data_IF_902823323320
#
_entry.id   IF_902823323320
#
_cell.length_a   1.000
_cell.length_b   1.000
_cell.length_c   1.000
_cell.angle_alpha   90.00
_cell.angle_beta   90.00
_cell.angle_gamma   90.00
#
_symmetry.space_group_name_H-M   'P 1'
#
loop_
_entity.id
_entity.type
_entity.pdbx_description
1 polymer ?
#
# COMPACT_ATOMS: atom_id res chain seq x y z
N UNK A 1 18.21 -36.70 23.13
CA UNK A 1 19.46 -35.95 22.47
C UNK A 1 19.15 -34.38 22.84
N UNK A 2 19.92 -33.48 22.40
CA UNK A 2 19.49 -31.67 22.55
C UNK A 2 18.63 -31.65 21.38
N UNK A 3 17.45 -30.88 22.29
CA UNK A 3 16.87 -30.02 21.59
C UNK A 3 17.30 -29.08 20.74
N UNK A 4 16.50 -28.82 19.40
CA UNK A 4 17.75 -28.27 18.61
C UNK A 4 16.57 -26.81 18.61
N UNK A 5 16.85 -25.42 18.62
CA UNK A 5 15.76 -24.35 18.27
C UNK A 5 16.52 -23.62 17.20
N UNK A 6 15.30 -23.06 16.50
CA UNK A 6 15.37 -21.97 15.34
C UNK A 6 14.50 -21.26 15.80
N UNK A 7 15.06 -19.66 15.27
CA UNK A 7 14.00 -18.43 15.44
C UNK A 7 13.69 -18.21 14.37
N UNK A 8 12.65 -17.52 13.52
CA UNK A 8 12.24 -17.09 12.36
C UNK A 8 11.46 -15.66 13.09
N UNK A 9 11.84 -14.59 12.99
CA UNK A 9 11.22 -13.23 13.66
C UNK A 9 11.69 -11.94 12.65
N UNK A 10 11.59 -12.16 11.43
CA UNK A 10 11.59 -11.48 10.16
C UNK A 10 11.43 -11.93 8.76
N UNK A 11 11.29 -11.22 8.16
CA UNK A 11 11.44 -11.95 6.56
C UNK A 11 11.92 -13.06 6.05
N UNK A 12 11.05 -13.76 5.13
CA UNK A 12 11.32 -14.54 5.07
C UNK A 12 11.92 -15.24 3.47
N UNK A 13 13.07 -15.14 3.19
CA UNK A 13 13.44 -14.56 1.68
C UNK A 13 14.93 -14.75 1.55
N UNK A 14 15.25 -14.29 0.70
CA UNK A 14 16.70 -14.72 0.62
C UNK A 14 17.53 -14.01 1.32
N UNK A 15 17.61 -12.88 1.73
CA UNK A 15 18.39 -12.13 2.77
C UNK A 15 17.72 -12.28 4.21
N UNK A 16 18.22 -13.47 4.53
CA UNK A 16 17.14 -14.13 5.84
C UNK A 16 16.84 -15.08 6.12
N UNK A 17 15.81 -15.47 6.63
CA UNK A 17 15.38 -16.91 6.51
C UNK A 17 15.20 -17.32 5.29
N UNK A 18 16.10 -17.89 4.33
CA UNK A 18 16.08 -18.49 3.49
C UNK A 18 15.94 -20.11 3.15
N UNK A 19 15.54 -20.84 1.99
CA UNK A 19 14.99 -22.23 2.22
C UNK A 19 16.67 -22.71 2.10
N UNK A 20 17.70 -22.28 1.82
CA UNK A 20 19.09 -23.02 1.91
C UNK A 20 19.07 -22.90 2.94
N UNK A 21 18.91 -21.60 3.63
CA UNK A 21 19.65 -21.54 5.37
C UNK A 21 19.06 -22.31 6.40
N UNK A 22 17.62 -22.58 5.89
CA UNK A 22 16.63 -23.39 6.97
C UNK A 22 16.78 -24.28 6.92
N UNK A 23 17.69 -25.20 5.27
CA UNK A 23 18.04 -26.69 5.05
C UNK A 23 19.12 -27.08 5.74
N UNK A 24 20.20 -25.64 5.81
CA UNK A 24 21.73 -25.79 6.56
C UNK A 24 21.14 -26.44 8.05
N UNK A 25 20.39 -25.61 8.70
CA UNK A 25 20.15 -26.01 10.26
C UNK A 25 19.40 -27.19 10.54
N UNK A 26 18.98 -27.88 9.48
CA UNK A 26 18.56 -29.15 9.58
C UNK A 26 19.29 -30.23 9.18
N UNK A 27 20.68 -30.48 8.67
CA UNK A 27 21.65 -30.75 7.94
C UNK A 27 22.25 -31.30 9.39
N UNK A 28 22.04 -32.79 9.37
CA UNK A 28 22.48 -33.91 10.47
C UNK A 28 21.84 -33.79 11.68
N UNK A 29 20.46 -33.25 11.66
CA UNK A 29 19.21 -33.57 12.16
C UNK A 29 18.49 -34.16 12.58
N UNK A 30 18.32 -35.55 11.46
CA UNK A 30 17.14 -36.32 10.96
C UNK A 30 16.16 -36.88 12.40
N UNK A 31 16.81 -36.91 13.14
CA UNK A 31 16.36 -37.30 13.75
C UNK A 31 16.17 -36.42 15.42
N UNK A 32 16.32 -35.44 15.59
CA UNK A 32 15.97 -34.21 16.13
C UNK A 32 14.67 -33.87 16.66
N UNK A 33 14.29 -33.64 17.56
CA UNK A 33 13.28 -32.87 17.84
C UNK A 33 13.68 -31.06 17.67
N UNK A 34 13.30 -30.43 16.80
CA UNK A 34 13.38 -28.96 16.77
C UNK A 34 11.96 -27.94 16.69
N UNK A 35 12.77 -27.17 17.51
CA UNK A 35 11.30 -26.26 18.05
C UNK A 35 12.01 -24.96 17.47
N UNK A 36 10.92 -24.83 16.39
CA UNK A 36 10.55 -23.46 15.88
C UNK A 36 10.03 -21.95 15.94
N UNK A 37 10.65 -21.27 16.40
CA UNK A 37 10.05 -20.08 17.09
C UNK A 37 9.67 -18.82 16.12
N UNK A 38 8.21 -18.77 15.85
CA UNK A 38 8.14 -17.84 14.42
C UNK A 38 7.46 -16.34 14.89
N UNK A 39 7.79 -15.22 14.86
CA UNK A 39 7.40 -14.22 14.75
C UNK A 39 7.47 -13.33 13.56
N UNK A 40 6.97 -13.85 12.78
CA UNK A 40 7.30 -12.89 11.23
C UNK A 40 5.93 -12.42 10.47
N UNK A 41 5.92 -11.52 9.69
CA UNK A 41 5.07 -10.66 8.80
C UNK A 41 4.76 -12.05 7.74
N UNK A 42 5.79 -12.44 6.97
CA UNK A 42 5.99 -13.66 6.47
C UNK A 42 7.13 -13.34 4.99
N UNK A 43 6.33 -13.59 3.83
CA UNK A 43 7.47 -13.18 2.65
C UNK A 43 7.74 -13.84 1.58
N UNK A 44 8.60 -14.56 0.67
CA UNK A 44 8.52 -15.07 -0.12
C UNK A 44 7.68 -16.73 -0.32
N UNK A 45 6.75 -16.42 -1.08
CA UNK A 45 6.15 -17.90 -1.13
C UNK A 45 6.73 -18.82 -1.74
N UNK A 46 7.52 -19.08 -2.09
CA UNK A 46 8.72 -19.44 -2.93
C UNK A 46 9.34 -20.45 -1.95
N UNK A 47 10.48 -19.94 -1.21
CA UNK A 47 11.43 -20.14 0.14
C UNK A 47 10.14 -20.86 1.18
N UNK A 48 8.78 -20.41 1.40
CA UNK A 48 8.11 -20.95 2.18
C UNK A 48 7.64 -22.06 2.39
N UNK A 49 7.07 -22.74 0.71
CA UNK A 49 6.68 -23.79 0.56
C UNK A 49 7.95 -24.84 0.41
N UNK A 50 9.53 -24.43 0.11
CA UNK A 50 10.17 -25.58 0.04
C UNK A 50 10.33 -25.15 1.73
N UNK A 51 10.50 -24.59 2.66
CA UNK A 51 10.75 -24.73 4.24
C UNK A 51 9.32 -25.51 5.02
N UNK A 52 8.15 -25.31 4.41
CA UNK A 52 6.98 -26.27 4.43
C UNK A 52 7.70 -27.86 4.30
N UNK A 53 8.07 -27.99 3.13
CA UNK A 53 8.49 -29.32 2.79
C UNK A 53 9.07 -30.23 3.22
N UNK A 54 10.08 -29.00 3.81
CA UNK A 54 11.45 -29.53 4.59
C UNK A 54 10.95 -29.74 6.02
N UNK A 55 9.96 -28.75 6.85
CA UNK A 55 9.70 -28.97 8.09
C UNK A 55 8.67 -30.52 8.09
N UNK A 56 7.75 -31.04 7.13
CA UNK A 56 7.06 -32.12 6.80
C UNK A 56 8.36 -33.39 6.40
N UNK A 57 8.78 -33.34 5.94
CA UNK A 57 9.78 -34.51 5.70
C UNK A 57 10.66 -34.87 7.00
N UNK A 58 11.13 -33.42 7.32
CA UNK A 58 11.36 -34.16 9.08
C UNK A 58 10.83 -34.88 10.05
N UNK A 59 9.16 -34.44 9.98
CA UNK A 59 8.15 -35.50 10.48
C UNK A 59 8.25 -34.84 11.88
N UNK A 60 9.05 -34.48 12.38
CA UNK A 60 9.98 -33.91 14.58
C UNK A 60 9.70 -32.72 14.46
N UNK A 61 9.43 -31.44 13.91
CA UNK A 61 9.57 -29.80 13.98
C UNK A 61 7.96 -29.31 14.92
N UNK A 62 8.43 -28.94 15.78
CA UNK A 62 6.99 -27.96 16.60
C UNK A 62 7.09 -26.41 16.50
N UNK A 63 6.51 -26.51 15.65
CA UNK A 63 6.24 -24.36 15.26
C UNK A 63 5.37 -23.83 16.56
N UNK A 64 6.50 -22.56 16.91
CA UNK A 64 5.75 -21.80 18.37
C UNK A 64 5.62 -20.35 17.49
N UNK A 65 4.37 -19.96 17.44
CA UNK A 65 4.22 -18.88 17.55
C UNK A 65 3.71 -17.89 18.36
N UNK A 66 5.18 -16.77 18.49
CA UNK A 66 4.43 -15.78 19.13
C UNK A 66 4.77 -14.15 18.46
N UNK A 67 4.46 -13.17 19.21
CA UNK A 67 4.26 -11.91 18.40
C UNK A 67 3.30 -12.27 17.35
N UNK A 68 3.24 -11.24 16.20
CA UNK A 68 1.84 -11.19 15.11
C UNK A 68 2.85 -11.88 13.78
N UNK A 69 2.44 -12.91 13.78
CA UNK A 69 2.26 -13.93 12.70
C UNK A 69 1.47 -14.36 11.67
N UNK A 70 2.01 -13.95 10.27
CA UNK A 70 0.98 -13.65 9.33
C UNK A 70 1.60 -14.29 7.93
N UNK A 71 0.63 -14.65 7.17
CA UNK A 71 1.12 -14.70 6.07
C UNK A 71 2.50 -16.42 5.29
N UNK A 72 3.69 -15.84 4.45
CA UNK A 72 4.12 -17.46 4.59
C UNK A 72 5.07 -17.47 5.75
N UNK A 73 5.04 -17.01 7.05
CA UNK A 73 5.14 -17.43 8.29
C UNK A 73 4.43 -18.51 8.79
N UNK A 74 3.15 -17.94 8.87
CA UNK A 74 1.54 -19.11 8.61
C UNK A 74 1.63 -20.52 8.18
N UNK A 75 2.40 -20.36 6.64
CA UNK A 75 2.39 -21.54 5.41
C UNK A 75 3.59 -22.24 6.29
N UNK A 76 4.70 -22.03 6.21
CA UNK A 76 5.33 -23.00 6.85
C UNK A 76 5.37 -23.70 7.80
N UNK A 77 4.71 -23.49 8.75
CA UNK A 77 4.09 -24.41 9.68
C UNK A 77 3.04 -25.16 9.89
N UNK A 78 2.53 -25.31 8.29
CA UNK A 78 1.44 -26.47 7.92
C UNK A 78 1.65 -27.37 7.85
N UNK A 79 3.70 -27.74 7.79
CA UNK A 79 4.40 -28.54 7.63
C UNK A 79 4.74 -29.05 8.64
N UNK A 80 4.82 -28.20 10.04
CA UNK A 80 5.03 -28.49 11.49
C UNK A 80 3.86 -30.36 11.58
N UNK A 81 5.04 -30.89 12.13
CA UNK A 81 3.71 -32.14 13.42
C UNK A 81 2.92 -31.25 14.41
N UNK A 82 3.45 -30.25 15.40
CA UNK A 82 3.07 -29.53 16.38
C UNK A 82 3.06 -27.87 15.86
N UNK A 83 1.92 -27.61 15.88
CA UNK A 83 1.91 -25.36 15.95
C UNK A 83 1.27 -25.01 17.98
N UNK A 84 1.92 -24.70 18.39
CA UNK A 84 1.73 -24.07 19.71
C UNK A 84 1.73 -22.81 19.32
N UNK A 85 0.53 -21.86 20.01
CA UNK A 85 0.86 -20.38 19.96
C UNK A 85 0.25 -19.98 21.29
N UNK A 86 1.05 -19.02 21.24
CA UNK A 86 1.30 -17.85 22.43
C UNK A 86 -0.38 -17.44 22.22
N UNK A 87 -0.94 -16.98 23.55
CA UNK A 87 -2.47 -16.66 23.80
C UNK A 87 -2.63 -15.10 23.39
N UNK A 88 -1.74 -14.40 23.67
CA UNK A 88 -1.20 -12.85 23.58
C UNK A 88 -0.68 -12.55 21.74
N UNK A 89 -0.84 -13.62 21.17
CA UNK A 89 0.11 -13.65 19.64
C UNK A 89 -1.67 -13.09 18.79
N UNK A 90 -1.08 -12.73 17.61
CA UNK A 90 -2.17 -12.32 16.46
C UNK A 90 -1.44 -13.38 15.55
N UNK A 91 -2.65 -14.15 14.25
CA UNK A 91 -2.19 -14.76 13.38
C UNK A 91 -3.14 -14.52 11.89
N UNK A 92 -2.49 -14.11 11.40
CA UNK A 92 -3.29 -13.33 9.67
C UNK A 92 -2.75 -14.58 8.61
N UNK A 93 -3.93 -15.05 8.02
CA UNK A 93 -3.99 -15.67 6.12
C UNK A 93 -4.36 -14.54 5.03
N UNK A 94 -3.68 -14.38 4.32
CA UNK A 94 -4.70 -13.72 2.97
C UNK A 94 -4.46 -14.43 1.46
N UNK A 95 -4.68 -13.60 0.65
CA UNK A 95 -4.19 -14.42 -0.71
C UNK A 95 -2.83 -13.71 -1.25
N UNK A 96 -2.46 -14.76 -1.70
CA UNK A 96 -0.94 -14.49 -2.60
C UNK A 96 -0.90 -12.94 -2.90
N UNK A 97 0.26 -12.33 -2.61
CA UNK A 97 0.15 -10.93 -3.72
C UNK A 97 1.84 -10.55 -4.08
N UNK A 98 1.86 -9.89 -4.85
CA UNK A 98 2.86 -9.03 -5.40
C UNK A 98 2.82 -7.89 -5.22
N UNK A 99 3.99 -6.93 -5.01
CA UNK A 99 4.15 -5.53 -5.30
C UNK A 99 4.13 -5.39 -6.31
N UNK A 100 3.35 -4.00 -6.89
CA UNK A 100 3.62 -3.66 -8.41
C UNK A 100 4.14 -2.31 -8.26
N UNK A 101 5.38 -1.67 -8.55
CA UNK A 101 6.06 -0.28 -8.12
C UNK A 101 6.42 -0.04 -9.44
N UNK A 102 5.83 1.02 -9.96
CA UNK A 102 6.31 1.32 -11.69
C UNK A 102 6.80 2.83 -11.54
N UNK A 103 8.10 2.90 -11.86
CA UNK A 103 9.12 4.18 -11.86
C UNK A 103 9.49 4.19 -13.17
N UNK A 104 8.42 4.68 -13.52
CA UNK A 104 8.56 4.80 -15.20
C UNK A 104 7.93 5.69 -15.61
N UNK A 105 7.69 6.05 -16.96
CA UNK A 105 6.95 7.16 -17.67
C UNK A 105 5.99 6.52 -18.81
N UNK A 106 4.68 5.68 -18.63
CA UNK A 106 4.06 5.02 -19.44
C UNK A 106 2.80 6.07 -20.62
N UNK A 107 3.49 5.85 -21.80
CA UNK A 107 1.74 6.12 -22.63
C UNK A 107 1.05 5.00 -22.98
N UNK A 108 0.12 5.47 -23.39
CA UNK A 108 -1.29 4.90 -23.77
C UNK A 108 -0.96 3.62 -24.50
N UNK A 109 -0.10 3.04 -24.86
CA UNK A 109 0.01 1.76 -25.55
C UNK A 109 0.88 0.86 -24.60
N UNK A 110 1.45 1.24 -23.29
CA UNK A 110 2.29 0.79 -22.74
C UNK A 110 1.77 0.49 -21.23
N UNK A 111 0.22 1.38 -21.12
CA UNK A 111 -0.44 0.77 -20.22
C UNK A 111 -1.39 0.06 -20.43
N UNK A 112 -1.60 -0.40 -21.90
CA UNK A 112 -2.14 -1.56 -22.20
C UNK A 112 -1.54 -2.46 -22.26
N UNK A 113 -0.40 -2.62 -22.32
CA UNK A 113 0.52 -3.94 -21.90
C UNK A 113 0.65 -4.44 -20.99
N UNK A 114 0.88 -3.22 -20.27
CA UNK A 114 1.10 -3.50 -18.41
C UNK A 114 -0.63 -3.94 -17.71
N UNK A 115 -1.62 -3.42 -18.84
CA UNK A 115 -3.06 -4.35 -17.70
C UNK A 115 -3.04 -5.40 -18.32
N UNK A 116 -2.66 -5.84 -19.73
CA UNK A 116 -2.47 -6.98 -20.33
C UNK A 116 -1.59 -8.55 -19.26
N UNK A 117 -0.65 -7.50 -18.87
CA UNK A 117 0.58 -8.21 -17.68
C UNK A 117 -0.24 -8.50 -16.92
N UNK A 118 -0.64 -7.71 -16.20
CA UNK A 118 -1.04 -7.38 -14.72
C UNK A 118 -2.57 -8.33 -14.48
N UNK A 119 -2.98 -9.16 -16.07
CA UNK A 119 -4.41 -9.58 -16.01
C UNK A 119 -3.67 -11.00 -15.92
N UNK A 120 -2.62 -11.41 -17.00
CA UNK A 120 -1.87 -12.72 -16.26
C UNK A 120 -1.43 -12.79 -15.06
N UNK A 121 -0.68 -11.99 -14.31
CA UNK A 121 0.18 -12.23 -12.91
C UNK A 121 -1.52 -12.44 -12.10
N UNK A 122 -2.18 -12.09 -12.42
CA UNK A 122 -3.62 -12.11 -11.31
C UNK A 122 -4.09 -13.54 -11.22
N UNK A 123 -3.91 -13.81 -12.22
CA UNK A 123 -4.41 -15.28 -13.00
C UNK A 123 -3.30 -16.40 -12.46
N UNK A 124 -2.31 -16.23 -12.54
CA UNK A 124 -1.14 -17.21 -11.80
C UNK A 124 -0.73 -16.71 -10.42
N UNK A 125 -1.29 -15.63 -10.05
CA UNK A 125 -1.53 -15.35 -8.38
C UNK A 125 -2.80 -16.31 -7.64
N UNK A 126 -3.77 -16.32 -8.45
CA UNK A 126 -5.14 -17.33 -8.32
C UNK A 126 -5.39 -18.59 -8.23
N UNK A 127 -3.79 -19.00 -9.08
CA UNK A 127 -3.28 -20.25 -8.84
C UNK A 127 -3.02 -21.01 -7.50
N UNK A 128 -1.90 -20.01 -7.18
CA UNK A 128 -0.87 -20.18 -6.18
C UNK A 128 -1.74 -19.80 -5.07
N UNK A 129 -2.84 -18.85 -4.94
CA UNK A 129 -3.92 -19.09 -4.02
C UNK A 129 -4.13 -20.07 -3.26
N UNK A 130 -4.57 -21.22 -4.66
CA UNK A 130 -5.72 -22.26 -4.73
C UNK A 130 -4.90 -23.27 -4.04
N UNK A 131 -3.56 -23.47 -4.35
CA UNK A 131 -2.61 -24.16 -3.76
C UNK A 131 -2.70 -24.16 -2.25
N UNK A 132 -1.92 -23.01 -1.70
CA UNK A 132 -1.91 -22.63 -0.21
C UNK A 132 -3.21 -22.86 0.26
N UNK A 133 -4.53 -22.25 0.10
CA UNK A 133 -5.62 -22.79 0.50
C UNK A 133 -6.00 -24.43 1.30
N UNK A 134 -5.63 -25.07 -0.40
CA UNK A 134 -5.58 -26.70 0.07
C UNK A 134 -4.94 -26.90 0.93
N UNK A 135 -3.17 -26.09 1.55
CA UNK A 135 -2.58 -26.62 2.79
C UNK A 135 -3.22 -26.34 4.10
N UNK A 136 -3.78 -25.31 3.99
CA UNK A 136 -4.66 -24.64 5.02
C UNK A 136 -5.54 -25.53 5.67
N UNK A 137 -6.85 -25.83 4.36
CA UNK A 137 -7.99 -26.72 4.43
C UNK A 137 -7.74 -28.06 4.81
N UNK A 138 -6.29 -28.75 4.64
CA UNK A 138 -5.91 -29.93 4.82
C UNK A 138 -5.81 -30.14 6.12
N UNK A 139 -4.86 -29.28 6.72
CA UNK A 139 -4.41 -28.85 8.49
C UNK A 139 -5.78 -28.51 9.14
N UNK A 140 -6.43 -27.80 8.70
CA UNK A 140 -7.58 -27.29 9.28
C UNK A 140 -8.72 -27.94 9.26
N UNK A 141 -9.01 -28.97 8.49
CA UNK A 141 -9.90 -29.86 8.15
C UNK A 141 -11.10 -29.15 7.95
N UNK A 142 -10.90 -28.16 7.03
CA UNK A 142 -11.98 -27.08 6.79
C UNK A 142 -12.26 -27.24 5.10
N UNK A 143 -13.11 -26.93 4.40
CA UNK A 143 -13.47 -26.53 3.46
C UNK A 143 -12.47 -25.91 2.35
N UNK A 144 -12.06 -26.01 1.44
CA UNK A 144 -11.16 -24.39 0.78
C UNK A 144 -12.12 -23.45 0.46
N UNK A 145 -13.08 -24.04 0.39
CA UNK A 145 -13.56 -22.07 -0.12
C UNK A 145 -13.78 -22.14 1.37
N UNK A 146 -14.13 -21.99 2.02
CA UNK A 146 -13.81 -21.44 4.10
C UNK A 146 -12.58 -20.65 3.75
N UNK A 147 -11.35 -21.33 3.39
CA UNK A 147 -10.22 -21.11 3.51
C UNK A 147 -10.17 -19.54 2.44
N UNK A 148 -10.37 -19.47 1.45
CA UNK A 148 -10.93 -18.82 0.62
C UNK A 148 -11.31 -17.44 0.74
N UNK A 149 -12.24 -17.50 1.40
CA UNK A 149 -13.29 -16.58 2.32
C UNK A 149 -12.36 -15.97 3.06
N UNK A 150 -11.93 -16.42 4.14
CA UNK A 150 -11.02 -16.22 5.54
C UNK A 150 -9.72 -15.44 4.38
N UNK A 151 -9.42 -15.73 3.81
CA UNK A 151 -8.01 -15.14 2.94
C UNK A 151 -8.27 -13.92 2.47
N UNK A 152 -9.30 -13.87 1.66
CA UNK A 152 -10.31 -12.66 0.90
C UNK A 152 -10.30 -11.50 2.19
N UNK A 153 -10.73 -12.21 3.41
CA UNK A 153 -10.81 -11.03 4.72
C UNK A 153 -9.55 -10.25 5.07
N UNK A 154 -8.64 -10.82 5.40
CA UNK A 154 -6.89 -10.50 5.37
C UNK A 154 -7.29 -9.95 6.85
N UNK A 155 -7.85 -10.74 7.93
CA UNK A 155 -8.38 -10.40 9.68
C UNK A 155 -7.23 -11.10 10.36
N UNK A 156 -7.37 -10.29 11.28
CA UNK A 156 -5.89 -11.12 12.48
C UNK A 156 -7.13 -12.03 13.06
N UNK A 157 -6.39 -13.37 13.47
CA UNK A 157 -7.23 -14.08 14.33
C UNK A 157 -6.38 -14.27 15.43
N UNK A 158 -7.22 -14.21 16.74
CA UNK A 158 -6.48 -14.34 18.28
C UNK A 158 -6.66 -16.03 17.69
N UNK A 159 -5.57 -16.31 18.86
CA UNK A 159 -4.58 -17.74 19.45
C UNK A 159 -6.09 -18.95 19.35
N UNK A 160 -7.30 -18.75 20.25
CA UNK A 160 -8.21 -19.48 20.32
C UNK A 160 -9.04 -19.35 18.67
N UNK A 161 -9.25 -18.39 17.89
CA UNK A 161 -9.83 -18.15 16.40
C UNK A 161 -8.60 -19.53 15.62
N UNK A 162 -7.40 -19.24 15.89
CA UNK A 162 -6.26 -19.49 14.61
C UNK A 162 -6.50 -21.33 15.38
N UNK A 163 -7.29 -22.16 16.28
CA UNK A 163 -7.21 -22.81 16.65
C UNK A 163 -8.58 -23.78 16.60
N UNK A 164 -9.74 -22.69 16.99
CA UNK A 164 -10.87 -22.79 16.30
C UNK A 164 -11.19 -23.18 14.54
N UNK A 165 -10.03 -22.58 13.79
CA UNK A 165 -10.07 -23.18 12.46
C UNK A 165 -8.76 -24.37 12.21
N UNK A 166 -8.47 -24.92 13.32
CA UNK A 166 -7.19 -25.90 13.47
C UNK A 166 -5.99 -25.10 12.68
N UNK A 167 -5.51 -24.73 12.71
CA UNK A 167 -4.31 -23.95 12.45
C UNK A 167 -3.68 -24.48 13.49
N UNK A 168 -3.78 -24.29 14.56
CA UNK A 168 -3.04 -24.21 16.06
C UNK A 168 -3.66 -25.52 16.68
N UNK A 169 -2.55 -26.13 17.10
CA UNK A 169 -2.70 -27.66 17.55
C UNK A 169 -3.20 -27.22 19.48
N UNK A 170 -2.12 -25.83 20.35
CA UNK A 170 -2.19 -26.01 21.61
C UNK A 170 -2.11 -24.41 21.32
N UNK A 171 -2.67 -23.88 22.60
CA UNK A 171 -2.66 -22.31 22.84
C UNK A 171 -1.93 -22.39 24.56
N UNK A 172 -0.98 -21.86 24.45
CA UNK A 172 -0.02 -22.11 25.75
C UNK A 172 -0.05 -19.92 26.50
N UNK A 173 -0.07 -19.70 27.66
CA UNK A 173 -0.22 -19.05 28.43
C UNK A 173 0.93 -18.02 29.02
N UNK A 174 1.65 -17.27 28.08
CA UNK A 174 3.40 -16.78 28.37
C UNK A 174 2.61 -15.90 29.88
N UNK A 175 4.06 -15.76 30.48
CA UNK A 175 3.94 -14.60 31.96
C UNK A 175 3.55 -13.28 31.87
N UNK A 176 3.91 -12.81 30.83
CA UNK A 176 3.49 -11.18 30.35
C UNK A 176 2.65 -11.17 28.95
N UNK A 177 1.71 -10.43 29.31
CA UNK A 177 0.42 -10.11 27.99
C UNK A 177 1.06 -8.74 27.36
N UNK A 178 1.24 -8.67 26.24
CA UNK A 178 2.15 -7.48 25.44
C UNK A 178 0.78 -6.96 23.99
N UNK A 179 0.76 -5.77 24.66
CA UNK A 179 -0.54 -5.58 23.19
C UNK A 179 0.38 -4.79 22.38
N UNK A 180 0.67 -5.82 21.01
CA UNK A 180 1.06 -5.25 19.64
C UNK A 180 0.53 -3.97 19.10
N UNK A 181 -0.69 -3.53 19.27
CA UNK A 181 -1.18 -1.85 19.01
C UNK A 181 -0.97 -1.25 19.11
N UNK A 182 0.00 -1.43 20.52
CA UNK A 182 1.19 0.04 21.23
C UNK A 182 2.09 0.25 20.99
N UNK A 183 2.75 -0.75 20.27
CA UNK A 183 4.20 -0.31 19.69
C UNK A 183 4.13 -0.29 18.50
N UNK A 184 4.57 1.39 17.83
CA UNK A 184 4.53 2.22 16.82
C UNK A 184 4.96 1.33 15.31
N UNK A 185 6.13 0.94 16.22
CA UNK A 185 7.49 0.26 14.88
C UNK A 185 6.33 -0.84 15.02
N UNK A 186 5.63 -1.59 15.23
CA UNK A 186 4.86 -2.40 14.98
C UNK A 186 3.60 -2.43 13.94
N UNK A 187 3.50 -1.47 14.42
CA UNK A 187 2.14 -0.71 13.42
C UNK A 187 2.83 -0.15 11.96
N UNK A 188 3.62 0.29 12.35
CA UNK A 188 4.52 0.59 10.97
C UNK A 188 4.61 -0.28 10.07
N UNK A 189 5.62 -1.40 10.68
CA UNK A 189 5.66 -2.92 9.66
C UNK A 189 4.20 -3.62 9.21
N UNK A 190 3.56 -3.68 10.14
CA UNK A 190 1.84 -4.25 9.55
C UNK A 190 1.77 -3.35 8.80
N UNK A 191 1.61 -1.98 8.57
CA UNK A 191 1.45 -0.89 7.57
C UNK A 191 1.86 -0.96 6.60
N UNK A 192 3.05 -1.45 6.22
CA UNK A 192 4.27 -1.26 4.96
C UNK A 192 3.83 -2.81 4.39
N UNK A 193 3.64 -3.75 5.24
CA UNK A 193 3.42 -5.47 4.76
C UNK A 193 1.64 -5.08 3.70
N UNK A 194 1.04 -3.96 4.21
CA UNK A 194 -0.16 -4.03 3.52
C UNK A 194 -1.51 -4.56 4.36
N UNK A 195 -0.74 -4.76 5.75
CA UNK A 195 -2.23 -5.57 6.93
C UNK A 195 -2.94 -4.89 7.32
N UNK A 196 -3.84 -4.97 7.57
CA UNK A 196 -5.14 -3.97 8.50
C UNK A 196 -4.33 -4.17 9.74
N UNK A 197 -4.13 -3.29 10.45
CA UNK A 197 -3.89 -2.82 11.77
C UNK A 197 -4.86 -3.94 12.91
N UNK A 198 -4.57 -4.44 13.85
CA UNK A 198 -5.29 -5.68 14.86
C UNK A 198 -6.05 -4.26 15.47
N UNK A 199 -7.17 -4.84 15.94
CA UNK A 199 -8.28 -4.19 17.07
C UNK A 199 -7.34 -4.37 18.13
N UNK A 200 -7.51 -2.96 18.84
CA UNK A 200 -6.81 -2.86 20.20
C UNK A 200 -7.67 -3.55 21.34
N UNK A 201 -7.13 -4.80 22.07
CA UNK A 201 -7.74 -5.12 22.93
C UNK A 201 -8.65 -4.23 23.95
N UNK A 202 -9.94 -3.57 24.16
CA UNK A 202 -10.08 -2.35 24.96
C UNK A 202 -10.23 -3.08 26.53
N UNK A 203 -9.00 -2.70 27.40
CA UNK A 203 -9.01 -2.39 28.67
C UNK A 203 -8.92 -1.46 29.01
N UNK A 204 -9.46 -1.18 30.17
CA UNK A 204 -10.19 0.38 30.80
C UNK A 204 -9.11 1.19 30.55
N UNK A 205 -9.86 2.50 29.93
CA UNK A 205 -8.42 3.73 29.65
C UNK A 205 -7.53 4.04 30.45
N UNK A 206 -6.57 3.49 29.98
CA UNK A 206 -5.56 3.98 31.00
C UNK A 206 -5.93 5.59 30.83
N UNK A 207 -5.45 6.45 32.23
CA UNK A 207 -5.57 7.87 32.34
C UNK A 207 -4.59 8.41 31.13
N UNK A 208 -4.70 9.13 30.68
CA UNK A 208 -4.14 9.75 30.12
C UNK A 208 -2.53 10.15 30.28
N UNK A 209 -1.58 9.44 29.49
CA UNK A 209 -0.28 9.69 29.87
C UNK A 209 0.17 11.19 29.97
N UNK A 210 0.60 11.70 31.53
CA UNK A 210 0.67 12.68 32.17
C UNK A 210 2.37 12.73 31.32
N UNK A 211 2.27 13.54 30.01
CA UNK A 211 4.22 13.06 29.63
C UNK A 211 5.20 13.80 30.81
N UNK A 212 4.61 15.01 31.70
CA UNK A 212 5.28 15.49 32.88
C UNK A 212 5.68 14.95 33.70
N UNK A 213 4.88 13.82 34.27
CA UNK A 213 4.83 12.56 35.12
C UNK A 213 6.25 11.26 34.34
N UNK A 214 6.24 11.27 33.16
CA UNK A 214 7.35 10.71 32.66
C UNK A 214 8.92 11.22 32.80
N UNK A 215 8.65 12.04 32.31
CA UNK A 215 9.99 13.02 32.19
C UNK A 215 10.56 13.28 33.62
N UNK A 216 9.30 13.31 34.90
CA UNK A 216 10.21 13.85 36.03
C UNK A 216 10.59 12.75 36.69
N UNK A 217 9.82 10.89 36.23
CA UNK A 217 10.51 9.76 36.95
C UNK A 217 12.04 9.44 36.74
N UNK A 218 11.93 9.90 35.04
CA UNK A 218 13.25 9.37 34.62
C UNK A 218 15.12 10.23 34.82
N UNK A 219 14.20 11.70 34.83
CA UNK A 219 15.79 13.10 34.94
C UNK A 219 16.40 12.46 36.72
N UNK A 220 15.95 12.03 38.01
CA UNK A 220 17.05 11.77 38.70
C UNK A 220 17.69 10.75 38.72
N UNK A 221 17.31 9.66 38.11
CA UNK A 221 18.16 8.49 37.46
C UNK A 221 19.27 8.63 36.40
N UNK A 222 18.77 9.68 35.45
CA UNK A 222 20.08 10.35 34.51
C UNK A 222 21.31 10.96 35.26
N UNK A 223 21.12 11.42 36.42
CA UNK A 223 22.18 11.98 37.30
C UNK A 223 22.85 11.57 37.71
N UNK A 224 23.18 10.33 38.18
CA UNK A 224 24.08 9.21 38.93
C UNK A 224 25.06 8.60 37.68
N UNK A 225 24.76 8.99 36.50
CA UNK A 225 25.69 8.06 35.26
C UNK A 225 26.91 8.92 34.80
N UNK A 226 26.92 10.15 34.94
CA UNK A 226 27.82 10.64 34.92
C UNK A 226 29.37 11.26 35.39
N UNK A 227 30.46 10.21 35.70
CA UNK A 227 31.76 10.85 36.50
C UNK A 227 32.83 10.44 35.03
N UNK A 228 33.93 10.64 34.63
CA UNK A 228 34.60 9.89 34.04
C UNK A 228 35.96 9.54 33.92
N UNK A 229 36.78 8.61 33.24
CA UNK A 229 37.89 8.67 32.68
C UNK A 229 38.29 7.70 31.41
N UNK A 230 39.47 8.43 30.56
CA UNK A 230 39.20 8.32 29.01
C UNK A 230 40.34 6.92 28.75
N UNK A 231 40.47 6.76 26.82
CA UNK A 231 40.47 5.99 26.08
C UNK A 231 40.68 4.27 25.85
N UNK A 232 40.94 4.17 24.28
CA UNK A 232 40.10 4.43 22.90
C UNK A 232 39.62 3.73 22.07
N UNK A 233 38.89 3.73 20.21
CA UNK A 233 37.53 4.15 20.09
C UNK A 233 38.13 3.16 18.41
N UNK A 234 36.89 3.28 17.76
CA UNK A 234 36.79 2.17 17.24
C UNK A 234 35.63 2.66 16.01
N UNK A 235 35.84 3.10 14.67
CA UNK A 235 34.97 3.24 13.38
C UNK A 235 33.77 2.61 13.17
N UNK A 236 32.71 2.93 13.61
CA UNK A 236 30.92 2.49 13.59
C UNK A 236 30.27 3.65 12.75
N UNK A 237 28.93 3.29 12.44
CA UNK A 237 27.69 4.33 12.35
C UNK A 237 27.97 5.14 11.28
N UNK A 238 28.74 4.53 10.04
CA UNK A 238 28.76 5.76 8.85
C UNK A 238 27.44 6.69 8.50
N UNK A 239 26.20 6.18 8.35
CA UNK A 239 25.00 6.63 7.86
C UNK A 239 25.11 7.72 8.69
N UNK A 240 24.94 7.30 10.27
CA UNK A 240 24.57 8.22 11.29
C UNK A 240 25.81 9.47 11.25
N UNK A 241 26.93 9.12 11.74
CA UNK A 241 27.90 10.05 11.54
C UNK A 241 28.15 10.92 10.16
N UNK A 242 27.72 10.91 9.08
CA UNK A 242 27.24 11.87 7.96
C UNK A 242 26.15 12.64 8.19
N UNK A 243 25.24 12.04 8.65
CA UNK A 243 23.88 12.67 9.56
C UNK A 243 24.30 13.88 10.71
N UNK A 244 25.47 13.28 11.19
CA UNK A 244 26.10 14.06 12.66
C UNK A 244 27.43 15.58 11.69
N UNK A 245 27.37 15.24 10.78
CA UNK A 245 28.47 15.52 10.34
C UNK A 245 29.57 15.40 10.86
N UNK A 246 29.76 14.10 11.25
CA UNK A 246 30.96 14.19 12.29
C UNK A 246 32.12 12.60 11.61
N UNK A 247 33.01 13.04 11.39
CA UNK A 247 33.96 11.79 11.06
C UNK A 247 33.37 10.22 11.46
N UNK A 248 33.40 10.43 12.70
CA UNK A 248 32.99 9.27 14.01
C UNK A 248 32.41 9.42 14.98
N UNK A 249 31.86 8.66 15.41
CA UNK A 249 30.92 9.02 16.71
C UNK A 249 31.75 8.44 18.24
N UNK A 250 32.06 9.28 19.06
CA UNK A 250 32.95 9.01 20.05
C UNK A 250 31.91 7.65 20.93
N UNK A 251 32.71 6.89 21.56
CA UNK A 251 32.59 5.25 21.71
C UNK A 251 33.06 5.15 23.29
N UNK A 252 32.55 4.99 23.91
CA UNK A 252 33.35 3.99 25.74
C UNK A 252 32.54 2.77 25.12
N UNK A 253 33.41 1.93 26.72
CA UNK A 253 32.43 1.07 27.56
C UNK A 253 31.63 0.39 27.67
N UNK A 254 30.28 1.99 27.48
CA UNK A 254 28.99 1.37 28.38
C UNK A 254 28.59 1.61 26.79
N UNK A 255 28.86 2.01 25.78
CA UNK A 255 28.21 2.46 24.72
C UNK A 255 28.20 3.86 23.73
N UNK A 256 27.64 4.66 22.83
CA UNK A 256 28.32 5.65 22.08
C UNK A 256 27.24 6.50 22.61
N UNK A 257 27.87 8.12 23.02
CA UNK A 257 27.01 9.07 23.06
C UNK A 257 27.29 10.09 22.15
N UNK A 258 26.14 11.01 21.92
CA UNK A 258 25.62 12.35 21.24
C UNK A 258 25.73 13.56 22.19
N UNK A 259 26.45 14.49 21.83
CA UNK A 259 26.23 15.87 22.71
C UNK A 259 25.35 16.68 22.13
N UNK A 260 24.88 17.74 22.37
CA UNK A 260 23.46 18.58 22.48
C UNK A 260 23.86 19.58 21.01
N UNK A 261 25.06 18.98 20.29
CA UNK A 261 24.86 20.02 18.88
C UNK A 261 24.12 19.02 18.56
N UNK A 262 24.86 17.36 18.57
CA UNK A 262 24.48 16.56 17.28
C UNK A 262 23.34 16.07 17.70
N UNK A 263 22.53 16.00 18.91
CA UNK A 263 21.15 15.53 19.32
C UNK A 263 20.12 16.78 18.76
N UNK A 264 20.84 18.35 18.66
CA UNK A 264 20.17 19.50 18.03
C UNK A 264 20.55 19.08 16.37
N UNK A 265 21.16 18.44 16.00
CA UNK A 265 21.40 18.59 14.35
C UNK A 265 20.23 17.15 13.72
N UNK A 266 19.89 16.40 15.10
CA UNK A 266 19.01 15.00 14.36
C UNK A 266 17.73 15.71 14.30
N UNK A 267 17.66 16.84 15.52
CA UNK A 267 15.81 16.82 15.91
C UNK A 267 15.93 17.81 14.19
N UNK A 268 16.94 18.94 13.45
CA UNK A 268 16.90 19.69 12.61
C UNK A 268 16.75 18.64 11.42
N UNK A 269 17.25 17.38 11.17
CA UNK A 269 17.45 16.81 10.09
C UNK A 269 15.63 16.10 10.22
N UNK A 270 15.49 15.61 11.27
CA UNK A 270 14.14 15.09 11.19
C UNK A 270 12.90 15.82 10.85
N UNK A 271 13.01 17.37 11.16
CA UNK A 271 12.06 18.24 10.96
C UNK A 271 12.41 18.40 9.29
N UNK A 272 13.58 18.34 9.09
CA UNK A 272 13.30 18.32 7.46
C UNK A 272 12.77 17.62 6.79
N UNK A 273 12.98 16.16 7.09
CA UNK A 273 13.22 15.20 6.81
C UNK A 273 11.06 15.01 6.95
N UNK A 274 10.70 15.32 8.30
CA UNK A 274 9.38 15.83 8.32
C UNK A 274 8.55 16.49 7.09
N UNK A 275 9.09 17.43 7.10
CA UNK A 275 8.50 18.50 6.27
C UNK A 275 8.58 18.26 4.53
N UNK A 276 9.71 17.86 4.02
CA UNK A 276 10.25 17.38 2.63
C UNK A 276 8.83 16.26 2.39
N UNK A 277 8.62 15.12 3.36
CA UNK A 277 7.77 14.67 3.58
C UNK A 277 6.16 14.95 3.58
N UNK A 278 5.75 16.04 4.04
CA UNK A 278 4.97 16.94 3.63
C UNK A 278 4.45 17.76 2.40
N UNK A 279 5.69 18.08 1.96
CA UNK A 279 5.94 18.50 0.70
C UNK A 279 5.63 17.37 -0.72
N UNK A 280 6.09 16.45 -0.44
CA UNK A 280 6.08 15.54 -1.06
C UNK A 280 4.29 14.97 -1.32
N UNK A 281 3.61 14.87 -0.10
CA UNK A 281 2.32 14.20 -0.02
C UNK A 281 1.86 15.29 -0.36
N UNK A 282 1.82 16.83 -0.10
CA UNK A 282 1.07 17.61 -1.07
C UNK A 282 1.68 17.81 -2.58
N UNK A 283 2.48 17.08 -3.35
CA UNK A 283 2.71 17.26 -4.92
C UNK A 283 1.77 15.90 -5.22
N UNK A 284 1.70 15.26 -4.42
CA UNK A 284 1.14 13.88 -5.20
C UNK A 284 -1.01 14.18 -4.89
N UNK A 285 -0.90 14.93 -3.99
CA UNK A 285 -2.50 15.24 -3.26
C UNK A 285 -2.81 16.05 -4.90
N UNK A 286 -1.55 17.44 -5.35
CA UNK A 286 -1.91 18.12 -6.46
C UNK A 286 -2.03 17.23 -7.95
N UNK A 287 -0.97 16.08 -7.88
CA UNK A 287 -0.87 15.43 -8.76
C UNK A 287 -2.30 14.82 -9.13
N UNK A 288 -3.02 14.09 -8.15
CA UNK A 288 -4.37 13.24 -8.08
C UNK A 288 -5.42 13.90 -8.53
N UNK A 289 -5.40 15.77 -8.33
CA UNK A 289 -6.22 16.55 -8.64
C UNK A 289 -6.16 17.17 -10.44
N UNK A 290 -4.98 16.85 -10.51
CA UNK A 290 -4.57 17.10 -12.09
C UNK A 290 -5.23 16.32 -12.83
N UNK A 291 -4.79 14.95 -12.50
CA UNK A 291 -5.38 13.76 -13.18
C UNK A 291 -6.58 13.81 -13.67
N UNK A 292 -7.46 13.79 -12.08
CA UNK A 292 -9.36 13.76 -12.27
C UNK A 292 -9.41 14.74 -13.20
N UNK A 293 -9.12 15.87 -13.22
CA UNK A 293 -9.90 17.15 -14.63
C UNK A 293 -9.23 16.44 -15.64
N UNK A 294 -8.04 16.42 -16.12
CA UNK A 294 -7.65 15.27 -17.25
C UNK A 294 -8.58 14.68 -17.89
N UNK A 295 -8.65 13.66 -16.82
CA UNK A 295 -9.71 12.37 -17.30
C UNK A 295 -10.97 12.97 -17.43
N UNK A 296 -11.40 14.05 -16.97
CA UNK A 296 -12.79 14.42 -17.53
C UNK A 296 -12.93 15.28 -18.61
N UNK A 297 -11.47 16.03 -18.76
CA UNK A 297 -11.51 17.22 -19.81
C UNK A 297 -11.76 16.09 -21.25
N UNK A 298 -10.66 14.58 -20.96
CA UNK A 298 -10.69 13.79 -22.33
C UNK A 298 -12.35 12.67 -22.46
N UNK A 299 -13.06 12.60 -21.22
CA UNK A 299 -14.46 11.87 -21.60
C UNK A 299 -14.74 13.20 -22.08
N UNK A 300 -15.12 14.34 -21.64
CA UNK A 300 -15.80 15.88 -22.66
C UNK A 300 -15.50 15.32 -23.96
N UNK A 301 -14.37 15.34 -24.03
CA UNK A 301 -13.86 16.20 -25.57
C UNK A 301 -14.20 14.57 -26.22
N UNK A 302 -13.88 12.84 -25.91
CA UNK A 302 -14.67 11.93 -26.19
C UNK A 302 -15.77 12.06 -26.31
N UNK A 303 -16.82 12.77 -25.78
CA UNK A 303 -18.27 12.77 -25.93
C UNK A 303 -18.87 13.59 -27.12
N UNK A 304 -17.69 14.97 -26.89
CA UNK A 304 -18.30 16.04 -28.35
C UNK A 304 -18.06 15.29 -29.33
N UNK A 305 -17.20 14.68 -29.31
CA UNK A 305 -16.48 14.49 -31.15
C UNK A 305 -17.23 12.95 -31.14
N UNK A 306 -17.86 12.02 -30.34
CA UNK A 306 -18.89 10.72 -30.60
C UNK A 306 -20.42 11.86 -31.36
N UNK A 307 -20.67 13.07 -30.62
CA UNK A 307 -21.93 13.89 -30.99
C UNK A 307 -21.72 14.05 -32.06
N UNK A 308 -20.22 14.48 -32.75
CA UNK A 308 -20.02 15.05 -34.22
C UNK A 308 -20.37 13.92 -35.36
N UNK A 309 -19.76 12.66 -35.03
CA UNK A 309 -20.01 11.71 -35.96
C UNK A 309 -21.35 11.22 -36.30
N UNK A 310 -22.39 11.64 -35.21
CA UNK A 310 -23.88 11.24 -35.64
C UNK A 310 -24.22 12.18 -37.12
N UNK A 311 -23.69 13.03 -37.32
CA UNK A 311 -24.09 14.25 -38.17
C UNK A 311 -24.11 13.60 -39.72
N UNK A 312 -23.20 12.35 -39.82
CA UNK A 312 -23.01 12.09 -41.77
C UNK A 312 -22.24 10.62 -41.46
N UNK A 313 -21.93 9.70 -42.30
CA UNK A 313 -20.61 9.53 -42.60
C UNK A 313 -19.74 10.04 -42.96
N UNK A 314 -19.69 10.87 -43.98
CA UNK A 314 -18.68 11.61 -44.01
C UNK A 314 -17.95 12.61 -43.47
N UNK A 315 -18.86 13.17 -42.42
CA UNK A 315 -17.86 13.20 -41.03
C UNK A 315 -17.34 12.04 -39.90
N UNK A 316 -17.79 11.00 -39.68
CA UNK A 316 -17.20 10.22 -39.10
C UNK A 316 -16.08 9.92 -39.23
N UNK A 317 -15.96 9.39 -40.76
CA UNK A 317 -14.57 9.11 -41.39
C UNK A 317 -13.37 9.90 -41.53
N UNK A 318 -13.95 11.14 -40.81
CA UNK A 318 -12.67 12.22 -40.74
C UNK A 318 -11.86 11.77 -39.56
N UNK A 319 -10.45 11.86 -39.93
CA UNK A 319 -9.44 11.75 -38.91
C UNK A 319 -9.26 12.11 -37.75
N UNK A 320 -9.25 13.93 -37.55
CA UNK A 320 -9.16 14.58 -36.59
C UNK A 320 -10.47 15.89 -36.46
N UNK A 321 -10.17 16.56 -35.84
CA UNK A 321 -11.15 17.27 -35.66
C UNK A 321 -11.47 18.67 -36.40
N UNK A 322 -10.15 19.13 -36.97
CA UNK A 322 -10.28 19.82 -38.30
C UNK A 322 -11.12 19.39 -39.79
N UNK A 323 -10.55 18.15 -39.96
CA UNK A 323 -11.41 17.31 -40.51
C UNK A 323 -12.75 17.18 -40.48
N UNK A 324 -13.14 17.21 -39.48
CA UNK A 324 -14.47 16.67 -39.00
C UNK A 324 -15.15 17.86 -39.76
N UNK A 325 -14.56 18.97 -39.14
CA UNK A 325 -15.16 20.81 -38.87
C UNK A 325 -15.18 20.85 -40.90
N UNK A 326 -13.97 20.65 -41.79
CA UNK A 326 -14.37 20.62 -42.90
C UNK A 326 -15.70 20.01 -44.01
N UNK A 327 -15.72 18.74 -43.43
CA UNK A 327 -16.72 17.83 -43.84
C UNK A 327 -18.20 18.59 -43.41
N UNK A 328 -18.43 19.08 -42.08
CA UNK A 328 -19.41 19.28 -41.90
C UNK A 328 -19.85 20.60 -42.58
N UNK A 329 -18.46 21.75 -42.85
CA UNK A 329 -18.63 23.14 -43.98
C UNK A 329 -19.05 22.08 -45.52
N UNK A 330 -18.78 21.28 -45.80
CA UNK A 330 -18.89 20.97 -47.29
C UNK A 330 -20.33 20.44 -47.46
N UNK A 331 -20.62 19.63 -46.24
CA UNK A 331 -22.44 18.99 -46.34
C UNK A 331 -23.06 20.29 -46.13
N UNK A 332 -23.02 21.47 -45.25
CA UNK A 332 -23.84 22.49 -45.10
C UNK A 332 -23.82 23.31 -46.45
N UNK A 333 -22.92 23.40 -47.17
CA UNK A 333 -22.54 23.78 -48.65
C UNK A 333 -23.42 23.28 -49.70
N UNK A 334 -23.72 22.10 -49.39
CA UNK A 334 -24.67 20.95 -50.33
C UNK A 334 -25.94 21.36 -50.08
N UNK A 335 -26.65 21.96 -48.93
CA UNK A 335 -27.90 21.79 -49.09
C UNK A 335 -28.47 23.55 -49.64
N UNK A 336 -29.02 23.60 -50.48
CA UNK A 336 -29.44 24.46 -51.03
C UNK A 336 -30.36 25.52 -50.42
N UNK A 337 -29.39 26.75 -50.35
CA UNK A 337 -30.44 27.80 -49.51
C UNK A 337 -32.13 27.72 -50.25
N UNK A 338 -32.89 27.35 -49.29
CA UNK A 338 -34.56 27.38 -49.96
C UNK A 338 -34.40 28.83 -49.34
N UNK A 339 -34.69 30.03 -50.66
CA UNK A 339 -35.63 31.08 -50.41
C UNK A 339 -36.83 30.81 -49.52
N UNK A 340 -37.20 31.92 -48.54
CA UNK A 340 -38.57 31.66 -48.03
C UNK A 340 -39.14 31.37 -49.01
N UNK A 341 -40.47 30.51 -49.01
CA UNK A 341 -41.75 30.35 -49.78
C UNK A 341 -42.24 31.67 -49.23
N UNK A 342 -42.42 32.83 -50.05
CA UNK A 342 -43.03 33.79 -49.65
C UNK A 342 -42.57 34.86 -50.92
N UNK A 343 -43.39 35.58 -51.73
CA UNK A 343 -43.48 36.94 -52.64
C UNK A 343 -42.86 37.54 -52.29
N UNK A 344 -41.38 38.04 -52.44
CA UNK A 344 -41.02 39.51 -52.03
C UNK A 344 -40.92 40.26 -53.13
N UNK A 345 -41.87 40.58 -53.50
CA UNK A 345 -41.80 41.68 -54.81
C UNK A 345 -40.85 42.36 -54.54
N UNK A 346 -40.28 43.14 -55.80
CA UNK A 346 -39.17 43.93 -56.39
C UNK A 346 -38.97 45.45 -55.69
N UNK A 347 -40.18 45.51 -54.63
CA UNK A 347 -40.49 46.87 -53.99
C UNK A 347 -40.88 45.98 -52.13
N UNK A 348 -40.16 46.72 -51.21
CA UNK A 348 -40.44 46.74 -50.17
C UNK A 348 -42.16 47.04 -49.87
N UNK A 349 -42.95 46.39 -48.93
CA UNK A 349 -43.97 46.99 -49.10
C UNK A 349 -44.29 48.63 -48.25
N UNK A 350 -45.04 49.53 -49.28
CA UNK A 350 -45.32 50.90 -48.63
C UNK A 350 -45.42 50.26 -47.25
N UNK A 351 -44.10 51.24 -46.16
CA UNK A 351 -44.69 51.43 -44.81
C UNK A 351 -45.78 51.94 -44.13
N UNK A 352 -47.16 51.19 -43.72
CA UNK A 352 -47.67 51.52 -43.51
C UNK A 352 -47.54 52.15 -42.18
N UNK A 353 -47.21 53.43 -42.03
CA UNK A 353 -47.26 54.07 -40.32
C UNK A 353 -48.03 53.27 -39.65
N UNK A 354 -48.17 52.09 -38.97
CA UNK A 354 -49.06 51.71 -37.84
C UNK A 354 -48.33 52.18 -36.83
N UNK A 355 -48.75 53.29 -36.43
CA UNK A 355 -48.57 53.98 -35.55
C UNK A 355 -47.16 54.05 -34.56
N UNK A 356 -46.28 53.26 -35.09
CA UNK A 356 -44.82 52.80 -34.56
C UNK A 356 -43.76 54.48 -35.02
N UNK A 357 -43.64 54.77 -33.67
CA UNK A 357 -43.13 56.46 -33.38
C UNK A 357 -41.02 55.73 -33.42
N UNK A 358 -40.90 55.37 -34.70
CA UNK A 358 -39.52 54.61 -34.90
C UNK A 358 -38.29 56.06 -34.89
N UNK A 359 -38.72 56.96 -34.03
CA UNK A 359 -37.63 58.16 -33.96
C UNK A 359 -37.62 57.56 -32.23
N UNK A 360 -38.11 57.30 -31.29
CA UNK A 360 -38.12 56.97 -30.41
C UNK A 360 -37.94 55.95 -30.05
N UNK A 361 -37.46 54.82 -30.83
CA UNK A 361 -37.14 53.15 -30.76
C UNK A 361 -35.73 53.80 -30.96
N UNK A 362 -35.07 54.91 -32.19
CA UNK A 362 -34.12 55.01 -32.27
C UNK A 362 -33.08 55.90 -31.69
N UNK A 363 -33.71 56.31 -30.45
CA UNK A 363 -33.70 56.99 -29.52
C UNK A 363 -32.85 56.74 -28.48
N UNK A 364 -33.20 55.16 -28.16
CA UNK A 364 -33.12 54.35 -26.93
C UNK A 364 -31.21 53.90 -27.17
N UNK A 365 -31.09 54.22 -25.55
CA UNK A 365 -29.51 54.37 -25.36
C UNK A 365 -28.79 52.82 -25.93
N UNK A 366 -29.64 51.45 -25.69
CA UNK A 366 -29.02 50.22 -26.13
C UNK A 366 -29.12 49.86 -27.87
N UNK A 367 -29.38 50.74 -28.78
CA UNK A 367 -29.66 51.06 -30.02
C UNK A 367 -28.43 51.61 -30.75
N UNK A 368 -27.66 52.50 -29.50
CA UNK A 368 -26.52 53.58 -30.05
C UNK A 368 -25.25 52.53 -29.95
N UNK A 369 -25.23 51.54 -29.32
CA UNK A 369 -23.99 50.75 -29.34
C UNK A 369 -23.48 49.47 -30.26
N UNK A 370 -24.24 49.74 -31.42
CA UNK A 370 -24.10 48.94 -32.56
C UNK A 370 -24.38 49.90 -33.87
N UNK A 371 -23.27 50.32 -33.96
CA UNK A 371 -23.03 50.64 -35.33
C UNK A 371 -21.13 50.99 -35.35
#
# INVERSE_FOLDING_TARGET
>A
MPLKTLTIDSYIGQYGYSKQWVNQIFTGADNDEIEVHISSLGGSVDHAMAIHDRFATHGNVTAIFTGMVASAATMIALGAKKTRMSRNSMYLIHKVMIGIDIFDNLNEDDIDALILQLEKDKNELAKTTLVIARMYAAKGKKLVKDILDLMKQQTWLTADQAKSWGFVDEVFTPSKVVNYADDLNMVALIQANGYPIPERSTQPERPAVDEESLINRLLPKLKDLFKPKHTPMNKQFLNLNKALKVEKLESTDEGVFLNEEQLNSIDQEMAACIQADNARIQAETARAQAETARTTAETALSNAISELDTIGETVSKAENIADKVAAIKTTLAQKPGAKPSGVQGKKDPEIKNEGVDWETLNALPHMKETD
#
